data_IF_445026454313
#
_entry.id   IF_445026454313
#
_cell.length_a   1.000
_cell.length_b   1.000
_cell.length_c   1.000
_cell.angle_alpha   90.00
_cell.angle_beta   90.00
_cell.angle_gamma   90.00
#
_symmetry.space_group_name_H-M   'P 1'
#
loop_
_entity.id
_entity.type
_entity.pdbx_description
1 polymer ?
#
# COMPACT_ATOMS: atom_id res chain seq x y z
N UNK A 1 34.88 -34.87 -4.46
CA UNK A 1 33.79 -34.26 -4.27
C UNK A 1 33.53 -33.06 -5.01
N UNK A 2 32.75 -32.80 -6.12
CA UNK A 2 32.40 -31.65 -6.96
C UNK A 2 31.07 -30.85 -6.64
N UNK A 3 31.42 -30.08 -5.92
CA UNK A 3 30.07 -28.73 -5.29
C UNK A 3 29.47 -28.66 -6.92
N UNK A 4 28.61 -29.19 -7.76
CA UNK A 4 28.09 -28.20 -8.31
C UNK A 4 27.34 -26.83 -7.81
N UNK A 5 27.50 -25.96 -7.54
CA UNK A 5 26.85 -24.48 -7.42
C UNK A 5 25.85 -24.97 -8.40
N UNK A 6 24.46 -25.64 -7.96
CA UNK A 6 23.07 -25.10 -8.28
C UNK A 6 23.18 -23.40 -8.47
N UNK A 7 23.46 -22.67 -9.56
CA UNK A 7 23.02 -21.35 -9.21
C UNK A 7 21.16 -21.41 -9.95
N UNK A 8 20.72 -21.96 -8.61
CA UNK A 8 19.11 -21.76 -8.88
C UNK A 8 19.21 -20.28 -9.74
N UNK A 9 18.75 -20.28 -11.20
CA UNK A 9 18.35 -19.23 -11.77
C UNK A 9 16.84 -19.18 -11.19
N UNK A 10 17.23 -18.32 -10.41
CA UNK A 10 16.23 -17.21 -9.86
C UNK A 10 15.97 -16.44 -11.52
N UNK A 11 14.94 -17.07 -12.15
CA UNK A 11 14.65 -16.12 -13.52
C UNK A 11 14.06 -15.36 -12.63
N UNK A 12 14.51 -14.24 -12.23
CA UNK A 12 13.85 -13.15 -11.91
C UNK A 12 12.46 -12.93 -12.90
N UNK A 13 11.59 -13.04 -13.03
CA UNK A 13 10.09 -12.56 -13.29
C UNK A 13 9.17 -11.98 -13.44
N UNK A 14 9.97 -10.34 -13.40
CA UNK A 14 9.60 -9.24 -13.53
C UNK A 14 8.18 -8.79 -13.33
N UNK A 15 7.56 -9.83 -14.48
CA UNK A 15 6.04 -9.43 -14.58
C UNK A 15 5.60 -10.33 -12.62
N UNK A 16 5.57 -11.30 -12.83
CA UNK A 16 5.02 -11.70 -11.19
C UNK A 16 5.33 -10.77 -10.09
N UNK A 17 6.47 -10.64 -10.01
CA UNK A 17 6.72 -9.17 -8.97
C UNK A 17 5.85 -7.82 -9.38
N UNK A 18 6.12 -7.27 -10.58
CA UNK A 18 5.10 -6.46 -10.83
C UNK A 18 3.62 -6.78 -9.96
N UNK A 19 2.41 -7.46 -10.58
CA UNK A 19 1.44 -8.30 -10.47
C UNK A 19 1.24 -8.25 -8.92
N UNK A 20 2.21 -9.03 -7.77
CA UNK A 20 2.33 -8.94 -6.62
C UNK A 20 2.15 -7.58 -5.98
N UNK A 21 3.03 -7.07 -6.49
CA UNK A 21 3.41 -5.28 -5.98
C UNK A 21 1.90 -4.51 -6.13
N UNK A 22 1.34 -4.75 -7.55
CA UNK A 22 0.09 -4.22 -7.93
C UNK A 22 -0.80 -4.55 -6.89
N UNK A 23 -0.95 -5.90 -6.25
CA UNK A 23 -2.23 -6.83 -5.81
C UNK A 23 -2.27 -5.97 -4.20
N UNK A 24 -0.76 -6.00 -3.64
CA UNK A 24 -0.19 -5.31 -2.27
C UNK A 24 -1.06 -3.66 -2.11
N UNK A 25 -0.51 -2.92 -3.49
CA UNK A 25 -0.89 -1.30 -3.37
C UNK A 25 -2.66 -1.50 -3.27
N UNK A 26 -3.04 -2.31 -3.96
CA UNK A 26 -4.46 -2.25 -3.83
C UNK A 26 -5.01 -2.57 -2.42
N UNK A 27 -4.57 -3.41 -1.62
CA UNK A 27 -5.03 -4.13 -0.47
C UNK A 27 -4.42 -2.83 0.59
N UNK A 28 -3.27 -2.46 0.20
CA UNK A 28 -3.21 -0.72 1.42
C UNK A 28 -3.74 0.14 0.88
N UNK A 29 -4.61 0.06 -0.43
CA UNK A 29 -5.35 1.30 -0.57
C UNK A 29 -6.84 1.08 -0.17
N UNK A 30 -7.31 0.44 0.26
CA UNK A 30 -8.47 -0.66 1.17
C UNK A 30 -8.44 -0.65 2.77
N UNK A 31 -7.13 -1.52 3.37
CA UNK A 31 -6.71 -0.73 4.84
C UNK A 31 -6.64 1.23 4.37
N UNK A 32 -5.34 1.71 4.30
CA UNK A 32 -5.82 3.31 4.34
C UNK A 32 -7.46 3.82 4.40
N UNK A 33 -8.32 3.04 3.44
CA UNK A 33 -9.72 3.83 3.34
C UNK A 33 -10.62 3.29 5.06
N UNK A 34 -10.13 1.88 5.01
CA UNK A 34 -10.69 1.53 6.33
C UNK A 34 -10.21 2.41 7.39
N UNK A 35 -8.94 2.32 7.53
CA UNK A 35 -8.03 3.32 8.69
C UNK A 35 -8.85 4.53 8.69
N UNK A 36 -9.34 5.37 7.87
CA UNK A 36 -9.42 6.75 7.67
C UNK A 36 -11.14 6.64 7.84
N UNK A 37 -11.94 5.73 7.94
CA UNK A 37 -13.10 5.88 8.67
C UNK A 37 -13.03 5.62 10.50
N UNK A 38 -11.70 4.23 10.99
CA UNK A 38 -11.78 4.35 12.41
C UNK A 38 -11.48 5.93 12.97
N UNK A 39 -10.33 6.09 12.27
CA UNK A 39 -9.70 7.39 12.85
C UNK A 39 -10.78 8.75 13.19
N UNK A 40 -11.44 8.89 12.04
CA UNK A 40 -12.81 9.86 11.85
C UNK A 40 -13.81 9.29 12.71
N UNK A 41 -14.05 8.14 13.32
CA UNK A 41 -15.24 7.80 14.61
C UNK A 41 -14.47 7.91 15.84
N UNK A 42 -13.26 8.48 16.08
CA UNK A 42 -12.27 8.22 17.28
C UNK A 42 -12.08 9.71 17.66
N UNK A 43 -11.84 10.66 16.28
CA UNK A 43 -11.70 11.88 16.31
C UNK A 43 -12.40 12.79 17.39
N UNK A 44 -11.63 14.16 17.79
CA UNK A 44 -12.68 14.93 18.73
C UNK A 44 -12.93 15.56 18.04
N UNK A 45 -12.61 15.97 16.86
CA UNK A 45 -12.98 17.58 15.68
C UNK A 45 -12.64 17.15 14.32
N UNK A 46 -12.76 17.63 13.40
CA UNK A 46 -12.34 17.61 12.31
C UNK A 46 -10.66 17.93 11.35
N UNK A 47 -10.40 19.06 13.05
CA UNK A 47 -8.91 19.43 12.27
C UNK A 47 -8.23 18.26 13.01
N UNK A 48 -8.54 17.82 14.32
CA UNK A 48 -8.18 16.50 14.97
C UNK A 48 -7.68 15.43 13.91
N UNK A 49 -8.87 14.92 13.38
CA UNK A 49 -9.01 14.05 12.56
C UNK A 49 -8.04 14.21 11.15
N UNK A 50 -7.92 15.49 10.95
CA UNK A 50 -6.77 15.44 9.59
C UNK A 50 -5.22 15.79 10.14
N UNK A 51 -5.36 15.66 11.04
CA UNK A 51 -3.89 15.89 11.75
C UNK A 51 -3.37 14.49 11.75
N UNK A 52 -4.23 13.63 12.59
CA UNK A 52 -4.40 12.20 12.66
C UNK A 52 -4.21 11.47 11.60
N UNK A 53 -4.73 11.46 10.38
CA UNK A 53 -4.78 11.35 9.31
C UNK A 53 -3.37 11.62 8.42
N UNK A 54 -2.99 12.68 8.56
CA UNK A 54 -1.81 12.72 8.06
C UNK A 54 -0.46 12.37 8.89
N UNK A 55 -0.35 12.34 10.18
CA UNK A 55 0.72 11.23 11.05
C UNK A 55 0.76 9.89 10.60
N UNK A 56 -0.36 9.18 9.76
CA UNK A 56 -0.66 8.18 9.44
C UNK A 56 -0.70 7.58 7.89
N UNK A 57 -0.14 9.03 6.92
CA UNK A 57 -0.12 9.03 5.44
C UNK A 57 -1.16 9.01 4.89
N UNK A 58 -2.10 9.04 5.45
CA UNK A 58 -3.66 8.87 5.05
C UNK A 58 -4.32 9.69 4.00
N UNK A 59 -4.07 10.58 4.16
CA UNK A 59 -3.94 12.15 4.10
C UNK A 59 -3.91 12.27 2.43
N UNK A 60 -3.38 11.67 1.48
CA UNK A 60 -3.21 11.29 0.17
C UNK A 60 -4.30 10.91 -0.26
N UNK A 61 -4.89 9.99 -0.06
CA UNK A 61 -6.37 8.99 -0.46
C UNK A 61 -7.28 9.76 -1.63
N UNK A 62 -7.28 11.55 -1.74
CA UNK A 62 -8.52 11.92 -2.00
C UNK A 62 -7.66 12.70 -3.61
N UNK A 63 -6.79 11.73 -4.45
CA UNK A 63 -6.04 12.13 -5.60
C UNK A 63 -6.74 11.30 -6.43
N UNK A 64 -7.95 11.07 -6.86
CA UNK A 64 -8.39 10.24 -7.75
C UNK A 64 -8.08 10.95 -9.21
N UNK A 65 -6.65 10.48 -9.98
CA UNK A 65 -6.46 10.72 -11.32
C UNK A 65 -7.52 10.27 -12.30
N UNK A 66 -8.75 10.77 -12.72
CA UNK A 66 -9.39 11.01 -13.27
C UNK A 66 -8.84 10.56 -14.64
N UNK A 67 -9.59 9.18 -15.54
CA UNK A 67 -9.69 8.92 -16.60
C UNK A 67 -9.44 9.67 -17.43
N UNK A 68 -8.50 10.24 -18.50
CA UNK A 68 -8.60 10.80 -19.73
C UNK A 68 -9.17 9.82 -21.07
#
# INVERSE_FOLDING_TARGET
MTWARHASTTSKDPDRFAVVQAAYKLTCEAQGRRAALVVAGHSADATDCAELLAMLGLDTVSRTPAPE
#
